data_IF_164542398324
#
_entry.id   IF_164542398324
#
_cell.length_a   1.000
_cell.length_b   1.000
_cell.length_c   1.000
_cell.angle_alpha   90.00
_cell.angle_beta   90.00
_cell.angle_gamma   90.00
#
_symmetry.space_group_name_H-M   'P 1'
#
loop_
_entity.id
_entity.type
_entity.pdbx_description
1 polymer ?
#
# COMPACT_ATOMS: atom_id res chain seq x y z
N UNK A 1 13.59 14.87 -4.99
CA UNK A 1 12.21 14.61 -5.98
C UNK A 1 11.62 14.51 -4.97
N UNK A 2 10.61 15.88 -4.90
CA UNK A 2 9.47 15.65 -3.68
C UNK A 2 8.10 15.11 -4.44
N UNK A 3 7.98 13.78 -3.78
CA UNK A 3 6.47 13.15 -4.65
C UNK A 3 5.31 13.79 -3.13
N UNK A 4 3.99 13.56 -4.20
CA UNK A 4 3.09 14.01 -3.24
C UNK A 4 2.15 12.69 -2.76
N UNK A 5 2.24 12.26 -1.69
CA UNK A 5 2.10 11.15 -1.43
C UNK A 5 0.06 11.24 -0.85
N UNK A 6 -0.48 9.77 -1.51
CA UNK A 6 -1.55 9.44 -0.20
C UNK A 6 -1.17 8.59 0.65
N UNK A 7 -0.96 9.87 1.70
CA UNK A 7 -0.63 8.58 2.73
C UNK A 7 -2.10 7.90 3.56
N UNK A 8 -2.12 6.44 3.26
CA UNK A 8 -3.02 5.73 3.83
C UNK A 8 -2.64 5.56 5.28
N UNK A 9 -2.46 5.82 6.21
CA UNK A 9 -3.03 6.00 7.99
C UNK A 9 -4.52 5.20 7.73
N UNK A 10 -4.58 4.45 8.84
CA UNK A 10 -6.19 4.52 8.75
C UNK A 10 -6.65 5.21 8.66
N UNK A 11 -6.93 5.51 7.63
CA UNK A 11 -7.58 6.10 6.50
C UNK A 11 -8.24 7.25 6.92
N UNK A 12 -7.65 8.63 7.13
CA UNK A 12 -8.40 9.87 6.79
C UNK A 12 -9.87 9.63 7.86
N UNK A 13 -8.70 9.11 9.41
CA UNK A 13 -9.40 9.53 10.88
C UNK A 13 -10.75 9.93 10.70
N UNK A 14 -10.78 11.08 10.10
CA UNK A 14 -12.20 11.31 10.04
C UNK A 14 -13.61 10.72 8.99
N UNK A 15 -12.94 9.96 8.12
CA UNK A 15 -13.73 9.03 7.24
C UNK A 15 -13.87 7.77 8.06
N UNK A 16 -12.80 6.93 8.42
CA UNK A 16 -13.20 5.96 9.73
C UNK A 16 -13.52 5.85 10.81
N UNK A 17 -13.23 6.93 11.48
CA UNK A 17 -14.26 7.17 12.86
C UNK A 17 -15.54 7.73 12.62
N UNK A 18 -16.12 7.85 11.46
CA UNK A 18 -17.39 7.86 11.31
C UNK A 18 -17.78 6.49 10.87
N UNK A 19 -17.32 5.80 10.49
CA UNK A 19 -17.89 4.40 10.10
C UNK A 19 -17.42 3.61 11.21
N UNK A 20 -17.07 3.21 12.26
CA UNK A 20 -16.82 2.43 13.35
C UNK A 20 -16.49 1.16 13.49
N UNK A 21 -16.13 0.25 14.17
CA UNK A 21 -15.88 -0.69 14.14
C UNK A 21 -16.48 -2.01 13.45
N UNK A 22 -18.33 -1.76 13.64
CA UNK A 22 -19.09 -2.06 12.88
C UNK A 22 -19.36 -1.88 11.43
N UNK A 23 -19.03 -1.06 10.74
CA UNK A 23 -18.80 -0.38 9.75
C UNK A 23 -18.69 -1.60 8.49
N UNK A 24 -19.79 -2.77 7.41
CA UNK A 24 -19.50 -2.86 6.78
C UNK A 24 -18.21 -2.44 5.34
N UNK A 25 -17.82 -1.00 5.69
CA UNK A 25 -17.07 -0.55 4.87
C UNK A 25 -15.57 -0.36 5.07
N UNK A 26 -15.36 -0.97 6.50
CA UNK A 26 -14.55 -0.99 7.38
C UNK A 26 -13.12 -2.30 7.37
N UNK A 27 -11.84 -1.79 7.09
CA UNK A 27 -11.41 -3.38 6.70
C UNK A 27 -9.63 -2.70 7.03
N UNK A 28 -9.06 -4.24 6.72
CA UNK A 28 -7.93 -3.96 6.18
C UNK A 28 -7.56 -2.83 5.10
N UNK A 29 -6.39 -1.78 5.16
CA UNK A 29 -6.34 -1.18 3.75
C UNK A 29 -5.73 -1.72 2.43
N UNK A 30 -5.08 -2.85 2.44
CA UNK A 30 -5.09 -3.00 1.55
C UNK A 30 -6.18 -4.34 0.39
N UNK A 31 -7.38 -4.35 1.46
CA UNK A 31 -8.32 -4.90 0.85
C UNK A 31 -9.42 -3.49 0.61
N UNK A 32 -9.79 -2.94 1.24
CA UNK A 32 -10.58 -1.79 1.49
C UNK A 32 -10.44 -0.43 0.27
N UNK A 33 -8.72 -0.65 0.53
CA UNK A 33 -8.26 0.66 -0.91
C UNK A 33 -8.73 0.25 -1.78
N UNK A 34 -8.43 -0.64 -2.57
CA UNK A 34 -9.04 -1.08 -3.83
C UNK A 34 -10.46 -1.30 -3.84
N UNK A 35 -11.13 -2.12 -3.21
CA UNK A 35 -12.37 -2.57 -3.25
C UNK A 35 -13.22 -0.77 -3.48
N UNK A 36 -12.92 0.02 -2.73
CA UNK A 36 -13.56 0.86 -2.98
C UNK A 36 -13.32 1.81 -3.81
N UNK A 37 -12.16 2.14 -4.65
CA UNK A 37 -11.47 2.39 -5.68
C UNK A 37 -10.32 3.57 -5.19
N UNK A 38 -10.14 3.34 -3.69
CA UNK A 38 -8.91 4.36 -3.31
C UNK A 38 -7.83 4.26 -4.00
N UNK A 39 -7.39 3.08 -4.53
CA UNK A 39 -6.10 2.63 -4.90
C UNK A 39 -6.04 3.10 -6.55
N UNK A 40 -5.62 3.95 -7.23
CA UNK A 40 -5.59 3.63 -8.56
C UNK A 40 -3.95 4.07 -9.13
N UNK A 41 -3.89 3.11 -10.03
CA UNK A 41 -2.45 3.89 -10.71
C UNK A 41 -2.32 4.85 -11.04
N UNK A 42 -0.89 5.03 -11.02
CA UNK A 42 0.04 6.14 -10.82
C UNK A 42 -0.11 7.23 -9.51
N UNK A 43 -0.55 6.34 -8.54
CA UNK A 43 -0.79 6.96 -6.62
C UNK A 43 0.40 6.58 -6.20
N UNK A 44 1.35 7.42 -5.29
CA UNK A 44 1.56 7.33 -4.22
C UNK A 44 1.40 6.60 -2.72
N UNK A 45 1.50 5.46 -2.39
CA UNK A 45 0.85 4.80 -1.43
C UNK A 45 1.28 4.81 -0.39
N UNK A 46 1.69 5.10 1.18
CA UNK A 46 2.35 4.97 2.13
C UNK A 46 1.40 4.45 3.60
N UNK A 47 1.58 3.52 4.10
CA UNK A 47 1.31 2.87 5.42
C UNK A 47 2.17 2.40 6.24
N UNK A 48 1.57 2.88 7.15
CA UNK A 48 2.46 1.63 8.53
C UNK A 48 2.56 0.25 8.59
N UNK A 49 1.85 -0.41 7.69
CA UNK A 49 1.91 -1.69 7.32
C UNK A 49 2.87 -2.34 6.50
N UNK A 50 3.67 -3.50 6.53
CA UNK A 50 5.14 -3.25 5.81
C UNK A 50 4.27 -4.43 4.60
N UNK A 51 3.25 -4.64 4.25
CA UNK A 51 2.30 -5.11 3.04
C UNK A 51 1.67 -4.12 2.32
N UNK A 52 2.02 -3.13 2.29
CA UNK A 52 1.69 -1.80 1.42
C UNK A 52 2.19 -2.24 0.32
N UNK A 53 3.42 -2.62 0.16
CA UNK A 53 3.67 -2.44 -1.27
C UNK A 53 2.91 -3.57 -2.33
N UNK A 54 2.18 -4.53 -2.22
CA UNK A 54 1.26 -4.76 -2.42
C UNK A 54 0.39 -4.45 -2.98
N UNK A 55 -0.09 -3.10 -2.76
CA UNK A 55 -1.18 -2.03 -3.77
C UNK A 55 -0.19 -1.72 -5.11
N UNK A 56 1.04 -2.21 -5.05
CA UNK A 56 2.12 -2.14 -6.48
C UNK A 56 1.36 -2.77 -7.39
N UNK A 57 0.60 -3.98 -7.44
CA UNK A 57 0.43 -4.49 -8.58
C UNK A 57 -0.90 -4.09 -8.75
N UNK A 58 -1.73 -2.65 -8.58
CA UNK A 58 -2.92 -2.08 -8.85
C UNK A 58 -1.95 -0.57 -9.49
N UNK A 59 -0.79 -0.89 -9.38
CA UNK A 59 0.10 0.55 -10.45
C UNK A 59 0.63 1.34 -9.80
N UNK A 60 0.60 1.19 -8.76
CA UNK A 60 0.99 2.36 -7.55
C UNK A 60 2.65 2.45 -7.20
N UNK A 61 3.19 2.96 -6.93
CA UNK A 61 4.06 3.63 -5.93
C UNK A 61 3.73 3.26 -4.52
N UNK A 62 4.12 1.91 -4.12
CA UNK A 62 3.44 1.55 -2.55
C UNK A 62 4.94 1.20 -1.95
N UNK A 63 4.85 1.44 -0.60
CA UNK A 63 5.84 0.69 0.11
C UNK A 63 5.09 1.64 1.79
N UNK A 64 5.72 0.69 2.91
CA UNK A 64 5.66 0.56 4.15
C UNK A 64 6.53 1.39 4.89
N UNK A 65 6.11 2.53 6.03
CA UNK A 65 7.01 3.75 6.57
C UNK A 65 6.58 3.39 7.72
N UNK A 66 7.50 4.00 8.67
CA UNK A 66 7.24 3.63 10.08
C UNK A 66 6.15 4.72 10.59
N UNK A 67 6.03 4.34 12.04
CA UNK A 67 5.05 5.43 12.86
C UNK A 67 5.32 6.89 12.86
N UNK A 68 6.96 6.95 13.09
CA UNK A 68 7.33 8.60 13.30
C UNK A 68 7.63 9.07 11.38
N UNK A 69 7.94 8.21 10.44
CA UNK A 69 7.26 8.95 9.22
C UNK A 69 6.06 8.99 8.81
N UNK A 70 4.85 7.97 9.60
CA UNK A 70 3.39 8.71 9.13
C UNK A 70 2.79 9.60 9.83
N UNK A 71 3.63 9.97 10.79
CA UNK A 71 3.58 11.68 11.53
C UNK A 71 4.08 12.45 10.91
N UNK A 72 5.46 12.26 9.84
CA UNK A 72 5.57 13.44 8.79
C UNK A 72 5.02 13.39 7.98
N UNK A 73 4.41 12.27 7.22
CA UNK A 73 3.90 12.07 6.07
C UNK A 73 2.25 13.18 6.36
N UNK A 74 1.84 12.97 7.70
CA UNK A 74 0.46 13.42 7.54
C UNK A 74 0.59 14.93 7.93
N UNK A 75 1.63 15.41 8.72
CA UNK A 75 1.99 16.68 8.89
C UNK A 75 2.27 17.66 7.62
N UNK A 76 3.23 17.30 6.91
CA UNK A 76 3.92 17.82 5.60
C UNK A 76 3.86 17.14 4.45
N UNK A 77 2.65 15.90 4.36
CA UNK A 77 2.77 15.56 2.74
C UNK A 77 4.16 15.05 1.87
N UNK A 78 4.73 14.68 2.93
CA UNK A 78 6.25 14.98 2.11
C UNK A 78 6.97 13.40 3.49
N UNK A 79 7.88 12.93 2.44
CA UNK A 79 8.81 11.98 3.08
C UNK A 79 10.00 11.74 2.07
N UNK A 80 11.10 11.65 2.82
CA UNK A 80 12.56 11.01 2.12
C UNK A 80 13.02 9.86 1.92
N UNK A 81 12.96 9.70 0.40
CA UNK A 81 13.11 8.59 0.68
C UNK A 81 14.30 8.19 -0.24
N UNK A 82 15.03 7.33 0.06
CA UNK A 82 16.49 6.79 -1.29
C UNK A 82 15.84 6.63 -2.03
N UNK A 83 16.60 7.03 -3.50
CA UNK A 83 15.89 5.87 -4.38
C UNK A 83 16.10 4.12 -4.63
N UNK A 84 15.31 3.97 -4.33
CA UNK A 84 15.39 2.24 -4.50
C UNK A 84 16.23 2.05 -5.79
N UNK A 85 17.17 0.62 -6.00
CA UNK A 85 17.51 -0.15 -6.71
C UNK A 85 16.11 -0.94 -7.26
N UNK A 86 16.37 -0.89 -8.97
CA UNK A 86 15.30 -1.62 -9.83
C UNK A 86 15.82 -3.26 -9.72
N UNK A 87 14.70 -4.05 -9.58
CA UNK A 87 15.14 -5.56 -9.50
C UNK A 87 14.40 -6.34 -10.41
N UNK A 88 14.56 -6.74 -11.17
CA UNK A 88 13.83 -8.20 -11.85
C UNK A 88 14.00 -9.42 -11.34
N UNK A 89 12.25 -9.73 -11.43
CA UNK A 89 12.32 -10.89 -10.99
C UNK A 89 11.57 -11.57 -12.43
N UNK A 90 12.12 -12.48 -12.97
CA UNK A 90 11.63 -13.31 -14.46
C UNK A 90 11.06 -14.63 -13.28
N UNK A 91 9.66 -15.05 -13.72
CA UNK A 91 9.22 -16.28 -13.36
C UNK A 91 9.36 -17.36 -14.78
N UNK A 92 9.91 -18.71 -14.70
CA UNK A 92 10.26 -19.29 -16.05
C UNK A 92 9.58 -20.53 -15.95
N UNK A 93 8.46 -20.98 -16.62
CA UNK A 93 8.01 -22.23 -16.94
C UNK A 93 6.49 -21.94 -16.66
N UNK A 94 5.91 -23.16 -16.17
CA UNK A 94 4.27 -23.52 -16.12
C UNK A 94 4.23 -23.68 -14.54
N UNK A 95 3.39 -22.93 -13.73
CA UNK A 95 3.00 -23.06 -12.57
C UNK A 95 2.38 -24.57 -12.06
N UNK A 96 2.63 -25.47 -11.03
CA UNK A 96 2.52 -27.03 -10.66
C UNK A 96 0.93 -26.87 -10.47
N UNK A 97 0.62 -27.58 -10.69
CA UNK A 97 -1.10 -27.70 -9.95
C UNK A 97 -1.36 -27.80 -8.97
N UNK A 98 -2.14 -26.58 -8.12
CA UNK A 98 -2.26 -25.83 -6.82
C UNK A 98 -1.42 -24.81 -6.13
N UNK A 99 -0.55 -24.76 -7.47
CA UNK A 99 0.49 -23.09 -6.67
C UNK A 99 -0.50 -21.84 -7.29
N UNK A 100 -0.54 -20.97 -6.29
CA UNK A 100 -1.26 -19.88 -6.37
C UNK A 100 -0.23 -18.89 -6.48
N UNK A 101 -0.49 -17.49 -6.82
CA UNK A 101 0.01 -16.08 -6.78
C UNK A 101 1.07 -15.87 -5.46
N UNK A 102 0.36 -16.34 -4.35
CA UNK A 102 1.24 -15.96 -3.00
C UNK A 102 2.39 -17.17 -2.70
N UNK A 103 2.06 -18.38 -3.53
CA UNK A 103 3.44 -19.30 -3.53
C UNK A 103 4.34 -18.79 -4.76
N UNK A 104 4.10 -17.77 -5.04
CA UNK A 104 5.60 -17.44 -6.27
C UNK A 104 6.17 -16.41 -5.07
N UNK A 105 5.32 -15.73 -4.60
CA UNK A 105 6.06 -14.20 -3.64
C UNK A 105 7.19 -14.28 -3.18
N UNK A 106 8.06 -13.73 -3.09
CA UNK A 106 9.50 -14.24 -2.33
C UNK A 106 9.19 -13.22 -0.88
N UNK A 107 9.16 -14.26 0.27
CA UNK A 107 8.99 -13.52 1.48
C UNK A 107 9.62 -12.30 1.91
#
# INVERSE_FOLDING_TARGET
MAFRFLAFTPISTKKLIKNGLNNPKNGIVHVVGPENGYTQPGMTIVCGNSHTSTHGAFGTIAFGIGTSEVEMVLASQCILQTRPKTMRVNFEGKLGKNVGAKDITPL
#
